data_IF_275363483541
#
_entry.id   IF_275363483541
#
_cell.length_a   1.000
_cell.length_b   1.000
_cell.length_c   1.000
_cell.angle_alpha   90.00
_cell.angle_beta   90.00
_cell.angle_gamma   90.00
#
_symmetry.space_group_name_H-M   'P 1'
#
loop_
_entity.id
_entity.type
_entity.pdbx_description
1 polymer ?
#
# COMPACT_ATOMS: atom_id res chain seq x y z
N UNK A 1 14.88 12.34 -7.78
CA UNK A 1 13.80 11.10 -7.78
C UNK A 1 13.20 10.46 -6.33
N UNK A 2 12.57 10.22 -6.42
CA UNK A 2 11.86 9.59 -5.10
C UNK A 2 12.32 8.09 -4.37
N UNK A 3 12.51 8.12 -3.63
CA UNK A 3 13.08 6.40 -3.48
C UNK A 3 11.48 5.56 -3.32
N UNK A 4 11.84 4.19 -4.07
CA UNK A 4 10.65 3.57 -4.29
C UNK A 4 10.64 2.38 -3.18
N UNK A 5 9.37 1.66 -2.96
CA UNK A 5 8.56 0.91 -1.85
C UNK A 5 7.87 0.23 -1.83
N UNK A 6 7.48 -1.35 -2.19
CA UNK A 6 6.58 -1.76 -2.33
C UNK A 6 6.11 -1.90 -3.35
N UNK A 7 7.21 -2.00 -4.83
CA UNK A 7 6.95 -2.09 -6.19
C UNK A 7 7.96 -3.39 -6.18
N UNK A 8 6.97 -4.30 -6.38
CA UNK A 8 7.31 -6.14 -6.55
C UNK A 8 6.72 -6.56 -8.25
N UNK A 9 7.52 -7.06 -8.66
CA UNK A 9 7.10 -7.93 -10.02
C UNK A 9 4.95 -8.29 -8.98
N UNK A 10 5.04 -8.90 -8.54
CA UNK A 10 3.51 -9.80 -8.33
C UNK A 10 2.37 -8.96 -7.99
N UNK A 11 2.79 -7.30 -7.86
CA UNK A 11 2.19 -5.94 -7.54
C UNK A 11 1.84 -5.11 -8.72
N UNK A 12 2.78 -5.28 -9.74
CA UNK A 12 2.59 -5.24 -10.60
C UNK A 12 2.41 -5.58 -11.97
N UNK A 13 1.88 -4.44 -13.19
CA UNK A 13 1.15 -4.98 -14.41
C UNK A 13 2.85 -5.41 -15.33
N UNK A 14 4.06 -5.14 -15.04
CA UNK A 14 4.95 -5.39 -15.73
C UNK A 14 5.61 -5.89 -15.09
N UNK A 15 6.65 -7.15 -16.03
CA UNK A 15 8.17 -7.53 -15.48
C UNK A 15 9.36 -7.07 -15.35
N UNK A 16 10.30 -6.92 -13.65
CA UNK A 16 11.25 -6.33 -13.77
C UNK A 16 10.99 -4.74 -12.87
N UNK A 17 9.99 -5.29 -12.03
CA UNK A 17 9.53 -4.54 -11.24
C UNK A 17 11.50 -3.51 -10.23
N UNK A 18 11.40 -2.43 -9.86
CA UNK A 18 12.73 -2.03 -9.28
C UNK A 18 13.11 -2.71 -7.23
N UNK A 19 11.78 -3.66 -7.12
CA UNK A 19 12.66 -4.41 -5.95
C UNK A 19 12.23 -5.80 -6.27
N UNK A 20 12.04 -6.52 -7.33
CA UNK A 20 12.07 -7.37 -7.74
C UNK A 20 10.75 -8.60 -7.58
N UNK A 21 10.90 -9.53 -7.04
CA UNK A 21 9.63 -10.28 -6.60
C UNK A 21 9.57 -10.33 -4.85
N UNK A 22 8.57 -10.09 -4.54
CA UNK A 22 8.14 -9.79 -2.87
C UNK A 22 8.09 -11.00 -2.28
N UNK A 23 8.12 -12.39 -2.82
CA UNK A 23 8.47 -13.73 -2.45
C UNK A 23 9.85 -13.85 -1.76
N UNK A 24 10.96 -13.23 -2.71
CA UNK A 24 12.14 -12.71 -2.03
C UNK A 24 12.33 -12.09 -0.91
N UNK A 25 11.75 -10.99 -0.62
CA UNK A 25 11.94 -9.90 0.19
C UNK A 25 10.59 -10.56 2.01
N UNK A 26 10.16 -11.69 1.52
CA UNK A 26 9.33 -11.66 2.91
C UNK A 26 10.52 -12.93 4.14
N UNK A 27 10.40 -12.24 5.30
CA UNK A 27 10.73 -12.70 6.40
C UNK A 27 10.35 -13.58 7.37
N UNK A 28 11.44 -14.87 8.25
CA UNK A 28 10.60 -15.14 9.12
C UNK A 28 10.01 -13.95 10.56
N UNK A 29 10.63 -13.07 10.43
CA UNK A 29 10.55 -12.00 11.60
C UNK A 29 10.50 -10.42 11.17
N UNK A 30 9.74 -9.62 11.82
CA UNK A 30 9.66 -8.14 11.64
C UNK A 30 11.52 -7.53 12.43
N UNK A 31 10.96 -6.38 11.82
CA UNK A 31 11.94 -5.28 13.26
C UNK A 31 11.23 -5.10 14.50
N UNK A 32 12.30 -4.78 15.28
CA UNK A 32 12.17 -4.23 16.74
C UNK A 32 11.00 -3.64 16.28
N UNK A 33 10.96 -2.41 15.74
CA UNK A 33 9.87 -1.22 15.47
C UNK A 33 8.85 -1.73 14.54
N UNK A 34 9.03 -2.63 13.56
CA UNK A 34 7.84 -2.71 13.04
C UNK A 34 6.74 -2.61 12.96
N UNK A 35 5.60 -2.40 14.34
CA UNK A 35 4.05 -1.66 14.32
C UNK A 35 4.45 -0.17 14.40
N UNK A 36 5.60 0.57 14.40
CA UNK A 36 5.81 1.96 14.97
C UNK A 36 6.07 2.25 12.76
N UNK A 37 7.01 1.50 12.17
CA UNK A 37 6.82 1.53 10.57
C UNK A 37 5.71 1.32 9.81
N UNK A 38 4.61 0.36 10.44
CA UNK A 38 3.54 0.08 9.74
C UNK A 38 2.51 1.30 9.74
N UNK A 39 2.90 1.96 11.30
CA UNK A 39 1.59 3.41 11.36
C UNK A 39 1.89 4.13 10.54
N UNK A 40 3.30 4.50 10.30
CA UNK A 40 4.19 5.40 9.94
C UNK A 40 3.77 5.52 7.39
N UNK A 41 3.85 3.84 7.61
CA UNK A 41 3.46 3.32 6.12
C UNK A 41 2.09 3.90 6.01
N UNK A 42 0.92 3.95 6.74
CA UNK A 42 -0.37 3.56 7.10
C UNK A 42 -0.70 5.33 6.95
N UNK A 43 -0.02 6.43 7.35
CA UNK A 43 -0.06 7.63 7.70
C UNK A 43 0.17 8.26 6.39
N UNK A 44 0.50 8.00 5.52
CA UNK A 44 1.38 8.55 4.20
C UNK A 44 0.25 9.42 3.63
N UNK A 45 1.00 10.66 2.96
CA UNK A 45 0.27 11.29 2.22
C UNK A 45 -0.18 10.58 0.33
N UNK A 46 -1.78 10.22 0.30
CA UNK A 46 -2.13 9.83 -0.64
C UNK A 46 -1.98 10.62 -2.07
N UNK A 47 -1.61 10.08 -3.07
CA UNK A 47 -1.13 10.80 -4.42
C UNK A 47 -2.10 10.74 -5.17
N UNK A 48 -2.23 9.25 -5.18
CA UNK A 48 -3.32 9.00 -6.32
C UNK A 48 -4.27 7.79 -5.49
N UNK A 49 -5.63 8.56 -5.47
CA UNK A 49 -6.50 7.20 -5.20
C UNK A 49 -7.04 6.13 -6.28
N UNK A 50 -7.01 4.91 -6.54
CA UNK A 50 -7.50 4.08 -7.50
C UNK A 50 -8.82 3.28 -6.91
N UNK A 51 -9.46 3.10 -6.92
CA UNK A 51 -11.18 2.75 -6.50
C UNK A 51 -10.81 0.84 -6.74
N UNK A 52 -9.83 0.53 -6.60
CA UNK A 52 -10.23 -1.45 -7.16
C UNK A 52 -9.95 -2.13 -5.63
N UNK A 53 -9.73 -3.69 -5.79
CA UNK A 53 -9.68 -4.33 -5.36
C UNK A 53 -8.69 -5.39 -5.43
N UNK A 54 -7.84 -5.32 -4.40
CA UNK A 54 -7.13 -6.34 -4.44
C UNK A 54 -6.66 -8.08 -3.92
N UNK A 55 -5.90 -8.67 -3.55
CA UNK A 55 -5.81 -9.88 -2.44
C UNK A 55 -4.36 -9.30 -2.65
N UNK A 56 -3.92 -10.20 -1.35
CA UNK A 56 -2.46 -10.86 -1.08
C UNK A 56 -1.80 -11.38 -2.00
N UNK A 57 -0.53 -10.80 -2.38
CA UNK A 57 0.23 -11.14 -3.68
C UNK A 57 1.10 -12.74 -3.10
N UNK A 58 1.05 -12.52 -2.13
CA UNK A 58 1.80 -13.97 -1.47
C UNK A 58 0.83 -15.41 -0.91
N UNK A 59 -0.43 -15.08 -0.45
CA UNK A 59 -1.17 -15.90 -0.18
C UNK A 59 -2.34 -15.67 -0.95
N UNK A 60 -3.00 -14.94 -1.71
CA UNK A 60 -4.32 -14.41 -2.30
C UNK A 60 -5.31 -14.57 -1.11
N UNK A 61 -5.18 -13.88 0.12
CA UNK A 61 -6.33 -13.50 1.10
C UNK A 61 -6.53 -11.94 0.63
N UNK A 62 -7.77 -11.84 1.06
CA UNK A 62 -8.18 -10.50 1.41
C UNK A 62 -7.46 -9.58 2.75
N UNK A 63 -7.21 -8.46 2.81
CA UNK A 63 -6.49 -7.67 3.99
C UNK A 63 -7.21 -6.54 3.90
N UNK A 64 -6.81 -5.50 5.05
CA UNK A 64 -7.35 -4.60 5.54
C UNK A 64 -6.82 -3.35 4.25
N UNK A 65 -5.96 -3.60 3.86
CA UNK A 65 -6.13 -2.01 2.67
C UNK A 65 -6.15 -2.75 1.16
N UNK A 66 -7.33 -3.77 0.91
CA UNK A 66 -7.62 -4.70 -0.16
C UNK A 66 -8.31 -3.63 -0.88
N UNK A 67 -9.15 -2.88 -0.53
CA UNK A 67 -9.75 -1.52 -1.65
C UNK A 67 -8.71 -0.35 -1.32
N UNK A 68 -8.85 -0.37 -2.90
CA UNK A 68 -7.64 0.85 -3.27
C UNK A 68 -6.09 0.54 -3.25
N UNK A 69 -5.78 -0.81 -3.17
CA UNK A 69 -4.27 -1.40 -2.75
C UNK A 69 -3.13 -0.77 -3.81
N UNK A 70 -3.55 -0.39 -5.27
CA UNK A 70 -2.76 -0.10 -6.17
C UNK A 70 -2.50 2.04 -5.76
N UNK A 71 -3.55 2.78 -4.59
CA UNK A 71 -3.04 3.93 -4.51
C UNK A 71 -1.51 4.03 -4.31
N UNK A 72 -1.40 5.60 -4.60
CA UNK A 72 -0.14 5.64 -4.22
C UNK A 72 -0.01 6.86 -2.96
N UNK A 73 1.37 6.27 -2.21
CA UNK A 73 1.04 6.95 -1.23
C UNK A 73 2.86 7.48 -0.65
N UNK A 74 3.19 9.00 -0.53
CA UNK A 74 4.51 9.37 -0.12
C UNK A 74 3.85 10.03 1.29
N UNK A 75 5.61 10.41 2.08
CA UNK A 75 6.48 11.22 2.71
C UNK A 75 6.90 12.41 2.05
N UNK A 76 7.34 12.13 0.89
CA UNK A 76 7.95 13.38 0.04
C UNK A 76 9.08 13.06 -0.04
N UNK A 77 9.69 12.16 0.53
CA UNK A 77 11.29 11.49 0.13
C UNK A 77 10.88 10.60 -0.86
N UNK A 78 9.90 9.39 -0.03
CA UNK A 78 9.78 8.08 -0.64
C UNK A 78 7.93 8.01 -1.02
N UNK A 79 7.94 6.80 -2.14
CA UNK A 79 6.87 6.77 -2.79
C UNK A 79 6.71 4.97 -2.71
N UNK A 80 5.40 4.88 -2.07
CA UNK A 80 4.59 3.38 -2.24
C UNK A 80 3.37 3.56 -2.16
N UNK A 81 2.67 1.91 -2.00
CA UNK A 81 1.47 1.45 -2.71
C UNK A 81 0.94 1.47 -1.65
N UNK A 82 -0.15 1.65 -1.49
CA UNK A 82 -1.33 1.87 -0.33
C UNK A 82 -1.66 0.62 0.77
N UNK A 83 -1.57 -0.82 -0.37
CA UNK A 83 -1.13 -1.95 0.45
C UNK A 83 0.26 -2.56 1.35
N UNK A 84 1.31 -1.71 0.93
CA UNK A 84 2.05 -1.78 1.51
C UNK A 84 2.68 -2.62 2.85
N UNK A 85 2.47 -1.51 3.70
CA UNK A 85 2.16 -1.71 4.83
C UNK A 85 1.63 -3.11 5.22
N UNK A 86 0.13 -3.96 4.56
CA UNK A 86 0.50 -5.11 4.71
C UNK A 86 1.13 -5.94 5.09
N UNK A 87 1.82 -6.26 3.58
CA UNK A 87 3.19 -6.74 3.78
C UNK A 87 4.44 -7.08 4.60
N UNK A 88 4.58 -5.64 5.34
CA UNK A 88 5.48 -5.46 6.20
C UNK A 88 4.83 -6.19 7.27
N UNK A 89 3.55 -5.48 7.57
CA UNK A 89 2.85 -6.31 8.83
C UNK A 89 2.45 -7.65 8.74
N UNK A 90 2.36 -8.13 7.70
CA UNK A 90 2.07 -10.16 7.89
C UNK A 90 3.33 -10.52 7.17
N UNK A 91 3.92 -10.13 6.58
CA UNK A 91 4.89 -11.19 5.96
C UNK A 91 6.27 -10.34 6.15
N UNK A 92 6.78 -9.43 7.12
CA UNK A 92 7.58 -9.32 7.39
C UNK A 92 8.88 -8.43 6.19
N UNK A 93 7.93 -8.02 5.17
CA UNK A 93 9.10 -7.47 4.13
C UNK A 93 10.17 -6.79 4.38
N UNK A 94 11.27 -7.27 3.96
CA UNK A 94 12.73 -6.24 4.57
C UNK A 94 11.95 -4.90 3.83
N UNK A 95 12.67 -4.15 4.55
CA UNK A 95 12.86 -2.48 4.35
C UNK A 95 14.39 -2.30 3.63
N UNK A 96 14.35 -1.36 2.89
CA UNK A 96 15.69 -0.52 2.77
C UNK A 96 16.08 0.26 3.81
N UNK A 97 16.92 -0.28 4.15
CA UNK A 97 18.04 0.29 5.24
C UNK A 97 18.01 2.13 5.46
N UNK A 98 18.05 2.54 4.20
CA UNK A 98 17.82 4.08 4.50
C UNK A 98 16.65 4.87 4.07
N UNK A 99 15.27 3.90 4.33
CA UNK A 99 14.16 3.76 4.42
C UNK A 99 13.81 3.88 6.11
N UNK A 100 13.80 2.87 6.84
CA UNK A 100 14.32 2.42 8.44
C UNK A 100 14.83 3.85 9.10
N UNK A 101 16.52 4.34 8.28
CA UNK A 101 16.84 5.37 9.05
C UNK A 101 16.65 6.55 8.83
N UNK A 102 15.39 7.13 7.37
CA UNK A 102 14.93 8.06 6.97
C UNK A 102 13.56 8.41 8.33
N UNK A 103 12.94 7.15 8.69
CA UNK A 103 11.74 6.79 9.34
C UNK A 103 12.09 6.98 10.88
N UNK A 104 13.32 6.42 11.07
CA UNK A 104 13.44 6.50 12.61
C UNK A 104 14.71 7.94 13.22
N UNK A 105 14.67 8.75 12.05
CA UNK A 105 15.03 10.16 12.18
C UNK A 105 14.37 11.21 12.32
N UNK A 106 12.58 10.73 11.53
CA UNK A 106 11.54 11.41 11.68
C UNK A 106 10.45 11.22 13.27
N UNK A 107 11.48 10.58 14.01
CA UNK A 107 10.67 9.49 15.06
C UNK A 107 9.14 8.82 14.81
N UNK A 108 9.08 8.39 13.78
CA UNK A 108 8.16 7.76 13.46
C UNK A 108 6.56 8.77 12.89
N UNK A 109 7.25 9.94 12.82
CA UNK A 109 5.84 11.08 12.14
C UNK A 109 6.19 11.49 11.20
N UNK A 110 4.75 11.25 10.16
CA UNK A 110 5.03 11.91 8.98
C UNK A 110 4.86 13.18 8.25
N UNK A 111 5.90 13.81 8.18
CA UNK A 111 6.07 14.98 7.47
C UNK A 111 5.22 15.84 6.74
N UNK A 112 5.02 16.88 6.99
CA UNK A 112 4.68 17.70 6.10
C UNK A 112 5.12 17.71 4.61
N UNK A 113 3.94 17.83 3.65
CA UNK A 113 4.45 17.39 2.38
C UNK A 113 4.72 19.27 1.65
N UNK A 114 5.69 19.81 1.32
CA UNK A 114 5.61 20.98 0.48
C UNK A 114 5.42 20.80 -1.07
N UNK A 115 4.20 21.29 -1.50
CA UNK A 115 4.43 20.63 -2.90
C UNK A 115 5.62 21.15 -3.55
N UNK A 116 6.43 22.86 -3.32
CA UNK A 116 7.06 23.29 -4.15
C UNK A 116 8.70 22.16 -4.86
N UNK A 117 9.39 22.01 -3.48
CA UNK A 117 10.02 20.57 -3.50
C UNK A 117 10.33 19.20 -3.68
N UNK A 118 8.19 19.16 -3.30
CA UNK A 118 8.08 17.34 -4.07
C UNK A 118 7.71 17.62 -5.34
N UNK A 119 7.13 18.13 -6.02
CA UNK A 119 6.39 18.41 -7.15
C UNK A 119 7.83 17.91 -8.58
N UNK A 120 8.68 18.33 -8.21
CA UNK A 120 10.15 18.04 -9.63
C UNK A 120 10.17 16.40 -9.70
N UNK A 121 10.30 15.85 -8.19
CA UNK A 121 11.03 14.93 -7.43
C UNK A 121 9.90 13.88 -8.05
N UNK A 122 8.62 14.19 -7.54
CA UNK A 122 7.39 13.42 -8.28
C UNK A 122 6.96 13.12 -9.85
N UNK A 123 7.64 14.58 -10.46
CA UNK A 123 6.94 14.17 -11.74
C UNK A 123 8.53 13.61 -12.49
N UNK A 124 9.25 13.32 -11.95
CA UNK A 124 10.34 12.34 -12.58
C UNK A 124 10.22 10.89 -12.15
N UNK A 125 9.59 10.68 -10.74
CA UNK A 125 9.58 9.39 -10.40
C UNK A 125 8.42 8.84 -11.09
N UNK A 126 7.02 9.55 -11.36
CA UNK A 126 5.79 9.27 -11.27
C UNK A 126 5.96 8.37 -13.12
N UNK A 127 6.69 8.34 -14.17
CA UNK A 127 7.14 7.76 -15.57
C UNK A 127 7.35 6.52 -15.01
N UNK A 128 8.12 6.34 -14.15
CA UNK A 128 8.88 5.19 -13.72
C UNK A 128 7.75 4.13 -13.49
N UNK A 129 7.40 4.24 -12.02
CA UNK A 129 6.20 3.23 -11.85
C UNK A 129 4.96 3.23 -12.68
N UNK A 130 5.03 3.23 -14.10
CA UNK A 130 3.38 2.86 -14.45
C UNK A 130 2.69 4.41 -14.64
N UNK A 131 2.75 5.48 -14.01
CA UNK A 131 1.84 6.11 -14.17
C UNK A 131 2.50 7.41 -15.25
N UNK A 132 2.99 7.35 -16.59
CA UNK A 132 3.54 8.60 -17.70
C UNK A 132 2.47 9.64 -17.98
N UNK A 133 1.12 9.57 -17.89
CA UNK A 133 0.51 10.06 -18.43
C UNK A 133 -0.31 10.68 -17.22
N UNK A 134 0.43 10.73 -16.04
CA UNK A 134 0.11 11.59 -14.86
C UNK A 134 0.22 13.22 -14.99
N UNK A 135 -0.84 13.95 -15.14
CA UNK A 135 -0.59 15.19 -15.49
C UNK A 135 0.92 15.95 -14.06
N UNK A 136 1.47 16.28 -14.67
CA UNK A 136 2.64 17.03 -13.57
C UNK A 136 2.02 17.37 -12.44
N UNK A 137 2.27 17.29 -11.20
CA UNK A 137 1.93 18.00 -9.97
C UNK A 137 2.03 19.23 -10.31
N UNK A 138 1.53 20.43 -9.07
CA UNK A 138 1.06 21.57 -9.87
C UNK A 138 2.08 21.88 -8.50
N UNK A 139 3.16 22.91 -9.37
CA UNK A 139 4.21 23.64 -8.42
C UNK A 139 3.66 24.71 -7.91
N UNK A 140 3.32 24.36 -6.53
CA UNK A 140 2.50 25.71 -5.98
C UNK A 140 3.39 25.58 -4.63
N UNK A 141 3.01 26.34 -3.31
CA UNK A 141 3.54 26.24 -2.13
C UNK A 141 3.17 26.07 -1.30
N UNK A 142 1.73 25.27 -1.13
CA UNK A 142 0.60 24.31 -0.80
C UNK A 142 1.85 23.76 0.47
N UNK A 143 1.40 23.70 1.27
CA UNK A 143 2.09 23.08 2.32
C UNK A 143 0.56 21.69 3.05
N UNK A 144 1.07 20.40 2.51
CA UNK A 144 -0.25 19.46 2.69
C UNK A 144 0.06 18.75 3.85
N UNK A 145 -0.22 19.08 4.88
CA UNK A 145 -0.59 18.17 6.41
C UNK A 145 -1.17 16.76 6.10
N UNK A 146 -0.69 16.10 6.69
CA UNK A 146 -0.56 14.63 6.84
C UNK A 146 -2.62 14.48 7.15
N UNK A 147 -3.33 14.01 6.36
CA UNK A 147 -4.48 13.55 6.82
C UNK A 147 -4.54 12.28 7.48
N UNK A 148 -4.99 12.14 8.66
CA UNK A 148 -5.45 11.20 8.88
C UNK A 148 -6.02 9.87 8.52
N UNK A 149 -6.02 9.40 7.54
CA UNK A 149 -6.56 8.34 6.96
C UNK A 149 -7.00 7.12 8.15
N UNK A 150 -8.67 6.95 8.58
CA UNK A 150 -8.78 6.00 9.29
C UNK A 150 -8.77 4.58 8.26
N UNK A 151 -7.62 3.77 8.68
CA UNK A 151 -7.12 2.34 8.53
C UNK A 151 -7.68 1.37 9.50
N UNK A 152 -8.45 0.79 9.10
CA UNK A 152 -8.74 -0.30 10.64
C UNK A 152 -7.77 -1.35 10.43
N UNK A 153 -7.52 -1.49 12.34
CA UNK A 153 -6.70 -2.13 12.51
C UNK A 153 -6.81 -3.85 12.16
N UNK A 154 -5.29 -4.54 11.59
CA UNK A 154 -5.23 -5.82 11.40
C UNK A 154 -6.68 -6.24 12.39
N UNK A 155 -6.19 -6.15 13.76
CA UNK A 155 -7.23 -6.91 14.61
C UNK A 155 -8.55 -6.82 14.57
N UNK A 156 -8.91 -5.63 14.32
CA UNK A 156 -10.50 -5.31 13.85
C UNK A 156 -11.00 -6.21 12.11
N UNK A 157 -9.89 -6.06 11.28
CA UNK A 157 -10.01 -6.77 9.98
C UNK A 157 -10.29 -8.23 9.91
N UNK A 158 -9.13 -8.90 11.08
CA UNK A 158 -9.58 -10.19 11.57
C UNK A 158 -10.84 -10.48 12.12
N UNK A 159 -11.11 -9.49 13.34
CA UNK A 159 -12.42 -10.16 13.61
C UNK A 159 -13.74 -9.59 12.90
N UNK A 160 -13.53 -8.55 12.31
CA UNK A 160 -14.67 -8.44 11.06
C UNK A 160 -14.77 -9.96 10.24
N UNK A 161 -13.57 -10.34 9.49
CA UNK A 161 -13.54 -11.34 8.79
C UNK A 161 -14.13 -12.82 9.60
N UNK A 162 -13.93 -13.26 11.02
CA UNK A 162 -14.15 -14.11 11.31
C UNK A 162 -15.82 -13.61 11.50
N UNK A 163 -16.21 -12.79 11.71
CA UNK A 163 -18.02 -12.65 12.08
C UNK A 163 -18.48 -12.77 11.28
N UNK A 164 -18.24 -12.37 9.67
CA UNK A 164 -18.58 -12.40 8.46
C UNK A 164 -18.69 -13.95 7.99
N UNK A 165 -17.26 -15.28 8.16
CA UNK A 165 -17.08 -16.16 8.33
C UNK A 165 -18.40 -17.09 9.27
N UNK A 166 -18.45 -16.25 10.75
CA UNK A 166 -19.89 -16.82 11.39
C UNK A 166 -21.36 -16.80 10.93
N UNK A 167 -21.13 -15.63 10.42
CA UNK A 167 -22.58 -15.14 9.86
C UNK A 167 -23.03 -15.60 8.49
N UNK A 168 -22.10 -16.59 7.63
CA UNK A 168 -22.50 -16.78 6.27
C UNK A 168 -23.53 -17.99 6.58
N UNK A 169 -24.63 -17.44 5.98
CA UNK A 169 -25.46 -19.02 6.16
C UNK A 169 -24.85 -20.27 5.24
N UNK A 170 -24.55 -21.30 5.75
CA UNK A 170 -24.50 -22.10 5.44
C UNK A 170 -25.12 -22.63 3.30
N UNK A 171 -25.06 -22.44 2.92
CA UNK A 171 -25.56 -22.00 1.47
C UNK A 171 -25.91 -23.14 1.26
N UNK A 172 -26.96 -23.96 1.16
CA UNK A 172 -27.53 -24.98 0.11
C UNK A 172 -27.64 -24.73 -1.10
N UNK A 173 -26.45 -24.07 -2.12
CA UNK A 173 -26.44 -24.19 -3.30
C UNK A 173 -26.41 -25.35 -4.00
N UNK A 174 -27.37 -26.06 -4.03
CA UNK A 174 -27.91 -27.30 -4.78
C UNK A 174 -28.94 -27.09 -5.01
N UNK A 175 -29.22 -25.93 -5.95
CA UNK A 175 -30.47 -25.97 -6.77
C UNK A 175 -29.85 -25.34 -8.41
N UNK A 176 -29.84 -26.02 -9.50
CA UNK A 176 -29.18 -25.87 -10.64
C UNK A 176 -30.17 -24.80 -10.86
N UNK A 177 -29.07 -23.85 -11.49
CA UNK A 177 -29.51 -22.48 -12.49
C UNK A 177 -30.71 -22.83 -13.24
N UNK A 178 -31.96 -21.96 -13.33
CA UNK A 178 -32.89 -22.94 -14.63
C UNK A 178 -32.15 -22.14 -15.64
N UNK A 179 -32.51 -23.05 -17.09
CA UNK A 179 -31.84 -22.58 -17.90
C UNK A 179 -32.52 -21.48 -19.04
N UNK A 180 -31.88 -20.57 -19.17
CA UNK A 180 -32.35 -19.48 -19.88
C UNK A 180 -33.11 -20.14 -21.61
N UNK A 181 -34.52 -19.79 -21.52
CA UNK A 181 -35.06 -19.71 -22.52
C UNK A 181 -34.59 -19.35 -24.00
N UNK A 182 -33.93 -20.10 -25.01
CA UNK A 182 -34.02 -19.26 -26.04
C UNK A 182 -34.96 -18.85 -27.03
#
# INVERSE_FOLDING_TARGET
MLGLLGFYDELGNRPGQPNGSIRDAVQHSGEVDEADLVAYLDAGHVLIDVMEGGRDAVTGSAHRHSPGCSSLVTDGTWLWRLDFPHYVETHHVLLPNAFMEHVRGLSYRMPPLVTAQFAPHCNETMPLVGWASAVPWPVTAALLEPEAREVMSKIEFDAMLLAQARNRPRGTWIRPRKPRKA
#
